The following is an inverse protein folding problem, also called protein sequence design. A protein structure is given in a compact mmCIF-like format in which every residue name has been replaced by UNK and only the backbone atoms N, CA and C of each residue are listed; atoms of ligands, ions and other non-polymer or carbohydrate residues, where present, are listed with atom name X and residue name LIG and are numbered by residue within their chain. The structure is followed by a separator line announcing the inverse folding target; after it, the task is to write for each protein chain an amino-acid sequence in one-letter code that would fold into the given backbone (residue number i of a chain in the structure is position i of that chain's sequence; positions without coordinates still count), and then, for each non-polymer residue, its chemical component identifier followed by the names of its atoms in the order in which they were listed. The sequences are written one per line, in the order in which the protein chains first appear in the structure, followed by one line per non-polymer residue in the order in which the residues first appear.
data_IF_633726770016
#
_entry.id   IF_633726770016
#
_cell.length_a   1.000
_cell.length_b   1.000
_cell.length_c   1.000
_cell.angle_alpha   90.00
_cell.angle_beta   90.00
_cell.angle_gamma   90.00
#
_symmetry.space_group_name_H-M   'P 1'
#
loop_
_entity.id
_entity.type
_entity.pdbx_description
1 polymer ?
#
# COMPACT_ATOMS: atom_id res chain seq x y z
N UNK A 1 11.27 -13.99 -4.90
CA UNK A 1 11.31 -12.94 -3.58
C UNK A 1 11.59 -13.79 -2.65
N UNK A 2 10.60 -14.67 -2.01
CA UNK A 2 10.23 -15.62 -1.26
C UNK A 2 11.40 -16.46 -1.03
N UNK A 3 12.03 -17.24 -2.16
CA UNK A 3 13.33 -17.98 -1.63
C UNK A 3 14.71 -17.22 -1.96
N UNK A 4 14.34 -15.91 -1.79
CA UNK A 4 15.56 -14.94 -1.96
C UNK A 4 15.37 -14.01 -0.86
N UNK A 5 14.63 -13.62 -0.43
CA UNK A 5 14.67 -12.80 0.69
C UNK A 5 15.38 -12.91 1.79
N UNK A 6 16.16 -12.03 2.00
CA UNK A 6 17.38 -12.58 3.67
C UNK A 6 16.49 -12.15 5.10
N UNK A 7 16.78 -12.30 5.79
CA UNK A 7 16.55 -12.60 7.32
C UNK A 7 16.70 -10.85 7.88
N UNK A 8 17.77 -10.25 7.11
CA UNK A 8 17.94 -9.06 7.16
C UNK A 8 16.98 -8.27 6.78
N UNK A 9 16.56 -8.71 5.16
CA UNK A 9 15.49 -7.61 4.44
C UNK A 9 13.98 -8.05 5.29
N UNK A 10 13.83 -8.95 6.12
CA UNK A 10 12.19 -9.02 6.72
C UNK A 10 12.38 -8.37 7.59
N UNK A 11 13.34 -8.55 8.51
CA UNK A 11 13.90 -7.42 9.77
C UNK A 11 13.39 -5.93 9.33
N UNK A 12 14.03 -5.82 8.62
CA UNK A 12 13.56 -4.25 7.59
C UNK A 12 12.46 -4.06 7.26
N UNK A 13 11.79 -5.30 6.76
CA UNK A 13 9.98 -5.24 6.42
C UNK A 13 9.16 -4.77 7.11
N UNK A 14 9.63 -5.18 8.74
CA UNK A 14 8.91 -5.60 10.19
C UNK A 14 8.88 -4.11 10.66
N UNK A 15 10.20 -3.54 10.26
CA UNK A 15 10.28 -1.80 10.75
C UNK A 15 9.81 -0.72 10.02
N UNK A 16 10.15 -1.03 8.92
CA UNK A 16 9.12 0.04 8.04
C UNK A 16 7.76 0.85 8.45
N UNK A 17 6.90 0.35 9.37
CA UNK A 17 6.03 1.12 9.22
C UNK A 17 6.19 1.39 10.82
N UNK A 18 7.43 1.31 11.72
CA UNK A 18 6.96 1.24 13.31
C UNK A 18 7.15 2.70 13.37
N UNK A 19 6.31 2.78 14.55
CA UNK A 19 6.09 4.00 15.03
C UNK A 19 5.50 5.39 14.56
N UNK A 20 4.00 4.68 13.64
CA UNK A 20 3.20 5.44 13.21
C UNK A 20 2.26 5.79 13.93
N UNK A 21 2.42 7.73 14.31
CA UNK A 21 1.25 7.82 15.36
C UNK A 21 0.50 8.72 14.79
N UNK A 22 -0.25 8.61 13.52
CA UNK A 22 -1.36 8.92 12.72
C UNK A 22 -1.53 10.36 12.76
N UNK A 23 -2.34 10.35 11.24
CA UNK A 23 -3.29 11.39 11.29
C UNK A 23 -2.52 13.24 10.89
N UNK A 24 -1.60 13.28 11.26
CA UNK A 24 -0.90 14.29 10.77
C UNK A 24 -0.53 14.33 9.22
N UNK A 25 -0.51 15.66 8.26
CA UNK A 25 0.07 15.78 6.66
C UNK A 25 1.24 15.14 6.87
N UNK A 26 2.12 15.21 7.68
CA UNK A 26 3.78 14.97 7.69
C UNK A 26 3.91 13.67 7.58
N UNK A 27 3.16 12.74 8.88
CA UNK A 27 2.60 11.04 8.83
C UNK A 27 2.07 10.36 7.69
N UNK A 28 1.16 11.45 6.90
CA UNK A 28 0.94 10.51 5.76
C UNK A 28 1.81 10.63 4.47
N UNK A 29 3.37 11.78 4.42
CA UNK A 29 3.70 11.88 3.66
C UNK A 29 5.19 10.65 3.48
N UNK A 30 5.45 10.40 5.10
CA UNK A 30 6.29 9.78 5.19
C UNK A 30 5.79 8.24 5.50
N UNK A 31 4.50 7.93 5.19
CA UNK A 31 3.56 6.46 5.41
C UNK A 31 3.98 6.15 3.97
N UNK A 32 3.51 6.99 2.85
CA UNK A 32 3.68 6.76 1.45
C UNK A 32 5.18 6.50 0.80
N UNK A 33 6.47 7.19 1.53
CA UNK A 33 7.88 6.82 1.63
C UNK A 33 7.65 4.91 1.85
N UNK A 34 7.86 5.13 2.64
CA UNK A 34 7.58 3.74 3.51
C UNK A 34 6.42 2.03 3.19
N UNK A 35 6.01 3.10 2.43
CA UNK A 35 5.09 1.81 1.41
C UNK A 35 5.89 1.76 0.35
N UNK A 36 6.06 2.37 -0.18
CA UNK A 36 6.63 2.59 -1.37
C UNK A 36 7.94 1.69 -1.31
N UNK A 37 8.75 1.74 -0.35
CA UNK A 37 9.66 0.94 0.40
C UNK A 37 9.54 -0.25 0.47
N UNK A 38 8.57 -0.80 1.31
CA UNK A 38 7.84 -2.14 1.73
C UNK A 38 7.88 -2.52 -0.13
N UNK A 39 7.00 -2.45 -0.81
CA UNK A 39 6.80 -2.99 -1.95
C UNK A 39 8.06 -3.15 -3.20
N UNK A 40 9.11 -2.29 -2.44
CA UNK A 40 10.35 -2.17 -3.66
C UNK A 40 11.37 -3.05 -3.13
N UNK A 41 11.45 -3.26 -1.90
CA UNK A 41 12.47 -3.94 -0.80
C UNK A 41 12.00 -5.35 -1.18
N UNK A 42 10.85 -6.13 -1.31
CA UNK A 42 9.92 -7.33 -1.72
C UNK A 42 10.40 -7.62 -3.48
N UNK A 43 10.44 -6.28 -3.44
CA UNK A 43 10.63 -6.29 -5.44
C UNK A 43 12.09 -7.04 -5.67
N UNK A 44 13.18 -5.79 -4.96
CA UNK A 44 14.39 -6.06 -4.80
C UNK A 44 14.97 -7.68 -4.53
N UNK A 45 14.53 -8.47 -3.59
CA UNK A 45 14.22 -9.46 -3.04
C UNK A 45 14.05 -10.91 -4.04
N UNK A 46 13.60 -10.52 -5.45
CA UNK A 46 13.18 -11.53 -6.59
C UNK A 46 14.40 -11.19 -7.29
N UNK A 47 15.66 -10.39 -7.07
CA UNK A 47 16.34 -10.27 -8.27
C UNK A 47 15.84 -9.43 -9.44
N UNK A 48 14.80 -9.63 -9.62
CA UNK A 48 14.18 -8.72 -10.80
C UNK A 48 14.27 -7.04 -11.10
N UNK A 49 15.48 -6.57 -11.28
CA UNK A 49 15.72 -5.17 -11.57
C UNK A 49 14.39 -4.23 -11.99
N UNK A 50 14.12 -4.81 -13.03
CA UNK A 50 13.33 -3.95 -14.20
C UNK A 50 11.46 -4.29 -13.48
N UNK A 51 11.23 -5.39 -12.33
CA UNK A 51 10.48 -5.16 -11.95
C UNK A 51 10.31 -4.10 -10.47
N UNK A 52 11.35 -3.94 -9.84
CA UNK A 52 11.65 -2.92 -9.08
C UNK A 52 11.36 -1.43 -9.27
N UNK A 53 11.75 -1.42 -10.72
CA UNK A 53 12.02 0.05 -11.06
C UNK A 53 10.38 0.66 -11.60
N UNK A 54 9.78 -0.44 -12.23
CA UNK A 54 8.29 -0.45 -12.46
C UNK A 54 7.70 -0.03 -11.15
N UNK A 55 7.43 -1.07 -10.24
CA UNK A 55 6.97 -0.67 -9.29
C UNK A 55 7.39 0.84 -8.55
N UNK A 56 8.29 1.17 -8.64
CA UNK A 56 8.79 2.28 -7.80
C UNK A 56 8.50 3.18 -8.72
N UNK A 57 7.78 3.47 -9.86
CA UNK A 57 7.18 4.78 -10.76
C UNK A 57 6.08 4.33 -10.44
N UNK A 58 5.17 2.82 -10.28
CA UNK A 58 4.06 2.55 -10.45
C UNK A 58 2.98 3.47 -9.08
N UNK A 59 4.05 3.52 -7.64
CA UNK A 59 3.97 3.75 -6.28
C UNK A 59 3.57 5.46 -6.69
N UNK A 60 4.87 5.91 -6.91
CA UNK A 60 5.03 7.35 -7.39
C UNK A 60 4.00 7.96 -7.79
N UNK A 61 3.22 7.18 -8.86
CA UNK A 61 1.87 7.66 -9.64
C UNK A 61 0.71 7.46 -8.50
N UNK A 62 0.86 6.01 -7.84
CA UNK A 62 -0.49 6.08 -6.65
C UNK A 62 -0.42 6.73 -5.48
N UNK A 63 1.09 7.28 -5.18
CA UNK A 63 0.49 8.04 -4.14
C UNK A 63 -0.35 9.14 -3.78
N UNK A 64 -0.41 10.14 -4.82
CA UNK A 64 -1.94 10.80 -4.70
C UNK A 64 -3.20 10.28 -4.57
N UNK A 65 -3.25 8.98 -4.80
CA UNK A 65 -4.33 8.44 -4.57
C UNK A 65 -4.90 7.91 -3.12
N UNK A 66 -3.64 7.61 -2.89
CA UNK A 66 -3.62 7.25 -1.42
C UNK A 66 -3.80 8.16 -0.12
N UNK A 67 -3.11 9.15 -0.38
CA UNK A 67 -3.09 10.93 0.20
C UNK A 67 -4.80 11.13 0.34
N UNK A 68 -5.11 11.22 -0.85
CA UNK A 68 -6.76 11.04 -0.71
C UNK A 68 -7.75 10.22 -0.26
N UNK A 69 -7.38 9.17 -0.39
CA UNK A 69 -8.18 7.83 0.96
C UNK A 69 -7.92 7.76 2.10
N UNK A 70 -6.60 8.42 2.69
CA UNK A 70 -6.49 8.64 4.28
C UNK A 70 -6.11 7.12 4.66
N UNK A 71 -5.44 6.62 3.76
CA UNK A 71 -5.30 4.74 4.52
C UNK A 71 -4.23 4.48 5.11
N UNK A 72 -3.65 5.20 5.94
CA UNK A 72 -2.60 4.74 6.49
C UNK A 72 -2.91 3.79 8.18
N UNK A 73 -3.99 3.90 8.57
CA UNK A 73 -4.11 3.38 9.65
C UNK A 73 -4.87 1.69 9.55
N UNK A 74 -4.74 1.37 8.21
CA UNK A 74 -5.30 -0.48 8.55
C UNK A 74 -4.11 -1.03 7.46
N UNK A 75 -2.89 0.03 6.68
CA UNK A 75 -1.90 -0.92 6.34
C UNK A 75 -0.38 -1.44 6.84
N UNK A 76 -0.02 -1.06 8.26
CA UNK A 76 0.88 -1.08 9.10
C UNK A 76 0.04 -2.62 9.39
N UNK A 77 -1.06 -3.45 9.71
CA UNK A 77 -1.38 -3.96 10.24
C UNK A 77 -1.59 -5.60 8.81
N UNK A 78 -1.95 -4.59 7.59
CA UNK A 78 -1.58 -5.59 6.47
C UNK A 78 -0.44 -6.04 5.83
N UNK A 79 0.78 -5.31 6.24
CA UNK A 79 1.84 -5.03 5.99
C UNK A 79 2.62 -6.01 6.60
N UNK A 80 2.60 -5.74 7.78
CA UNK A 80 3.12 -7.12 9.53
C UNK A 80 2.53 -8.37 9.02
N UNK A 81 1.21 -8.93 8.30
CA UNK A 81 0.76 -9.91 7.56
C UNK A 81 1.43 -10.54 6.87
N UNK A 82 1.65 -9.87 5.46
CA UNK A 82 2.12 -9.79 4.70
C UNK A 82 4.08 -10.37 4.85
N UNK A 83 4.50 -10.13 6.03
CA UNK A 83 5.75 -10.65 6.24
C UNK A 83 5.69 -11.51 7.17
N UNK A 84 4.57 -11.77 7.82
CA UNK A 84 4.42 -13.05 8.38
C UNK A 84 4.33 -14.38 7.25
N UNK A 85 3.66 -14.05 5.94
CA UNK A 85 3.75 -15.26 5.09
C UNK A 85 4.87 -15.22 4.30
N UNK A 86 5.15 -14.10 4.78
CA UNK A 86 7.07 -14.35 4.06
C UNK A 86 7.97 -15.09 4.14
N UNK A 87 7.81 -14.78 5.42
CA UNK A 87 8.32 -15.95 6.52
C UNK A 87 8.16 -17.47 6.32
N UNK A 88 6.70 -17.88 6.17
CA UNK A 88 6.95 -19.16 6.19
C UNK A 88 7.24 -19.85 4.86
N UNK A 89 8.40 -18.59 3.94
CA UNK A 89 8.81 -19.24 2.53
C UNK A 89 7.66 -19.65 1.98
N UNK A 90 6.69 -19.32 1.65
CA UNK A 90 5.43 -20.41 0.70
C UNK A 90 5.35 -19.46 -0.18
N UNK A 91 5.61 -19.84 -1.69
CA UNK A 91 5.73 -18.81 -2.43
C UNK A 91 4.14 -18.59 -2.98
N UNK A 92 3.09 -19.68 -2.58
CA UNK A 92 1.55 -19.67 -3.34
C UNK A 92 0.80 -18.68 -2.18
N UNK A 93 1.25 -19.02 -0.80
CA UNK A 93 0.76 -18.16 0.39
C UNK A 93 1.14 -16.70 0.24
N UNK A 94 2.18 -16.36 0.13
CA UNK A 94 2.66 -14.80 -0.40
C UNK A 94 2.60 -14.25 -1.67
N UNK A 95 1.86 -15.00 -3.03
CA UNK A 95 1.72 -14.76 -3.83
C UNK A 95 0.16 -14.45 -3.40
N UNK A 96 -0.86 -15.14 -2.59
CA UNK A 96 -2.21 -14.55 -2.09
C UNK A 96 -2.06 -13.55 -1.46
N UNK A 97 -1.07 -13.41 -0.51
CA UNK A 97 -1.51 -12.51 0.42
C UNK A 97 -0.91 -10.99 -0.22
N UNK A 98 -0.09 -11.30 -1.21
CA UNK A 98 0.09 -9.64 -2.10
C UNK A 98 -0.83 -9.55 -2.92
N UNK A 99 -1.39 -10.19 -3.05
CA UNK A 99 -3.02 -10.16 -4.18
C UNK A 99 -4.24 -9.32 -3.36
N UNK A 100 -4.42 -9.92 -2.67
CA UNK A 100 -5.62 -9.45 -1.08
C UNK A 100 -5.23 -7.77 -0.62
N UNK A 101 -3.64 -7.94 -0.36
CA UNK A 101 -3.32 -6.72 -0.43
C UNK A 101 -3.78 -5.70 -1.44
N UNK A 102 -3.39 -5.54 -2.41
CA UNK A 102 -3.41 -4.95 -3.67
C UNK A 102 -4.65 -4.95 -3.75
N UNK A 103 -5.58 -5.77 -4.01
CA UNK A 103 -7.07 -5.68 -4.35
C UNK A 103 -7.70 -5.07 -3.01
N UNK A 104 -7.89 -5.23 -1.48
CA UNK A 104 -8.34 -4.35 -0.83
C UNK A 104 -7.75 -2.66 -0.89
N UNK A 105 -6.30 -2.36 -1.23
CA UNK A 105 -6.55 -1.10 -1.01
C UNK A 105 -6.56 -0.65 -2.26
N UNK A 106 -6.83 -1.23 -3.61
CA UNK A 106 -8.01 -0.86 -4.40
C UNK A 106 -9.21 -0.33 -4.51
N UNK A 107 -9.60 -1.53 -3.52
CA UNK A 107 -11.13 -1.36 -3.46
C UNK A 107 -11.54 -0.21 -2.46
N UNK A 108 -10.63 -0.13 -1.58
CA UNK A 108 -10.56 0.95 -0.02
C UNK A 108 -10.49 2.19 -1.26
N UNK A 109 -9.69 2.53 -1.98
CA UNK A 109 -9.15 3.54 -3.05
C UNK A 109 -10.44 3.80 -3.42
N UNK A 110 -11.06 3.34 -4.33
CA UNK A 110 -12.69 3.37 -5.10
C UNK A 110 -13.18 3.88 -4.46
N UNK A 111 -13.63 2.98 -3.23
CA UNK A 111 -14.57 3.48 -2.53
C UNK A 111 -14.91 4.80 -1.73
N UNK A 112 -13.63 5.07 -1.42
CA UNK A 112 -13.42 6.81 -0.81
C UNK A 112 -13.64 7.47 -1.52
N UNK A 113 -12.91 7.84 -3.23
CA UNK A 113 -13.05 8.62 -4.51
C UNK A 113 -14.36 8.72 -5.06
N UNK A 114 -14.79 7.27 -4.82
CA UNK A 114 -16.46 7.50 -5.08
C UNK A 114 -17.29 8.34 -4.24
N UNK A 115 -17.20 7.87 -2.68
CA UNK A 115 -17.76 8.86 -1.50
C UNK A 115 -17.72 10.14 -1.68
N UNK A 116 -16.27 10.57 -1.98
CA UNK A 116 -15.93 12.27 -2.04
C UNK A 116 -16.38 12.84 -3.20
N UNK A 117 -16.47 11.89 -4.51
CA UNK A 117 -17.11 12.61 -5.49
C UNK A 117 -18.42 12.63 -5.38
N UNK A 118 -18.60 11.85 -4.99
CA UNK A 118 -20.60 11.26 -4.38
C UNK A 118 -21.07 13.20 -4.04
N UNK A 119 -21.05 13.22 -3.34
CA UNK A 119 -21.18 14.63 -2.45
C UNK A 119 -20.54 15.80 -3.10
N UNK A 120 -20.11 15.44 -4.90
CA UNK A 120 -19.78 16.52 -5.49
C UNK A 120 -21.33 16.78 -6.89
N UNK A 121 -21.94 15.35 -7.03
CA UNK A 121 -22.97 14.42 -7.62
C UNK A 121 -24.34 15.28 -6.94
N UNK A 122 -23.93 16.60 -5.94
CA UNK A 122 -25.10 16.80 -5.62
C UNK A 122 -25.54 18.37 -6.56
N UNK A 123 -25.11 18.25 -7.90
CA UNK A 123 -26.32 19.31 -8.50
C UNK A 123 -27.31 19.24 -9.35
N UNK A 124 -28.17 19.62 -9.48
CA UNK A 124 -29.12 19.55 -10.02
C UNK A 124 -30.40 19.41 -9.41
N UNK A 125 -30.74 19.46 -8.20
CA UNK A 125 -32.58 19.69 -7.80
C UNK A 125 -32.40 21.14 -7.92
N UNK A 126 -33.09 21.43 -9.52
CA UNK A 126 -33.34 22.66 -9.40
C UNK A 126 -34.48 22.94 -8.81
N UNK A 127 -34.91 23.43 -7.55
CA UNK A 127 -36.28 23.84 -7.35
C UNK A 127 -36.90 24.51 -8.73
N UNK A 128 -37.67 23.98 -9.38
CA UNK A 128 -38.84 24.30 -9.67
C UNK A 128 -39.62 25.46 -9.57
N UNK A 129 -40.28 26.34 -9.97
CA UNK A 129 -40.94 27.45 -9.82
C UNK A 129 -41.84 27.58 -8.48
#
# INVERSE_FOLDING_TARGET
AVNRITEEQLEELEQIHAGYTGNDEVSYERYMEENRRFHCLIAQASGNRELTDALGRLHDRLVRFMVLSHMGETLETRHAQLVKVLRTRDALAARQAMLDEVNETREAILERVIEEEGAYWRLGARSAA
#
